data_IF_660083248612
#
_entry.id   IF_660083248612
#
_cell.length_a   1.000
_cell.length_b   1.000
_cell.length_c   1.000
_cell.angle_alpha   90.00
_cell.angle_beta   90.00
_cell.angle_gamma   90.00
#
_symmetry.space_group_name_H-M   'P 1'
#
loop_
_entity.id
_entity.type
_entity.pdbx_description
1 polymer ?
#
# COMPACT_ATOMS: atom_id res chain seq x y z
N UNK A 1 -21.95 -5.52 -14.52
CA UNK A 1 -20.80 -5.76 -13.03
C UNK A 1 -21.41 -6.97 -12.27
N UNK A 2 -20.43 -7.86 -11.67
CA UNK A 2 -20.89 -9.38 -10.79
C UNK A 2 -21.98 -8.44 -9.71
N UNK A 3 -22.70 -8.96 -9.46
CA UNK A 3 -23.92 -8.21 -8.24
C UNK A 3 -22.93 -8.11 -6.50
N UNK A 4 -21.91 -7.95 -6.51
CA UNK A 4 -21.22 -7.53 -5.40
C UNK A 4 -19.73 -6.86 -5.49
N UNK A 5 -19.83 -6.83 -6.93
CA UNK A 5 -18.08 -6.16 -7.28
C UNK A 5 -17.94 -4.76 -6.82
N UNK A 6 -16.74 -4.36 -6.24
CA UNK A 6 -16.87 -2.96 -5.77
C UNK A 6 -15.98 -2.20 -6.40
N UNK A 7 -16.51 -1.11 -7.48
CA UNK A 7 -16.17 -0.24 -8.32
C UNK A 7 -15.41 0.89 -7.37
N UNK A 8 -14.25 1.09 -7.35
CA UNK A 8 -13.08 2.13 -6.81
C UNK A 8 -13.35 2.97 -7.57
N UNK A 9 -12.94 4.15 -6.83
CA UNK A 9 -12.53 5.39 -7.93
C UNK A 9 -11.12 5.47 -8.38
N UNK A 10 -9.85 5.00 -7.81
CA UNK A 10 -8.64 4.78 -7.58
C UNK A 10 -8.95 3.27 -8.80
N UNK A 11 -9.63 2.48 -8.83
CA UNK A 11 -9.16 1.42 -9.80
C UNK A 11 -9.79 2.31 -11.53
N UNK A 12 -10.70 3.02 -11.53
CA UNK A 12 -10.98 3.76 -12.99
C UNK A 12 -9.96 4.70 -12.86
N UNK A 13 -9.82 5.34 -12.16
CA UNK A 13 -8.43 6.48 -12.75
C UNK A 13 -6.90 5.62 -12.87
N UNK A 14 -6.65 4.27 -12.78
CA UNK A 14 -5.85 3.23 -12.97
C UNK A 14 -6.36 2.55 -14.59
N UNK A 15 -7.05 2.30 -14.78
CA UNK A 15 -7.91 2.03 -15.70
C UNK A 15 -8.05 2.84 -17.21
N UNK A 16 -7.91 4.18 -16.77
CA UNK A 16 -8.01 5.11 -17.72
C UNK A 16 -6.31 5.43 -18.18
N UNK A 17 -5.68 5.31 -17.18
CA UNK A 17 -4.04 5.05 -18.00
C UNK A 17 -3.82 3.93 -18.62
N UNK A 18 -4.31 2.64 -18.53
CA UNK A 18 -4.50 1.66 -18.90
C UNK A 18 -4.74 0.88 -19.84
N UNK A 19 -6.01 1.46 -20.18
CA UNK A 19 -6.62 1.22 -21.58
C UNK A 19 -6.83 1.37 -23.25
N UNK A 20 -6.92 0.79 -23.97
CA UNK A 20 -6.35 1.29 -25.40
C UNK A 20 -5.06 0.26 -25.77
N UNK A 21 -4.94 0.42 -27.28
CA UNK A 21 -3.58 0.15 -27.86
C UNK A 21 -3.07 1.14 -27.72
N UNK A 22 -1.68 1.34 -27.78
CA UNK A 22 -0.75 2.25 -28.48
C UNK A 22 -0.31 2.09 -29.78
N UNK A 23 -0.32 3.25 -30.22
CA UNK A 23 0.17 3.52 -31.77
C UNK A 23 1.48 2.82 -32.45
N UNK A 24 1.25 1.77 -33.18
CA UNK A 24 2.75 0.95 -33.18
C UNK A 24 3.80 1.71 -34.10
N UNK A 25 3.48 2.50 -34.72
CA UNK A 25 4.21 3.45 -35.81
C UNK A 25 4.31 4.63 -34.52
N UNK A 26 4.01 5.06 -33.55
CA UNK A 26 4.44 5.96 -32.61
C UNK A 26 5.71 5.54 -31.79
N UNK A 27 5.16 4.34 -31.27
CA UNK A 27 6.29 3.01 -30.72
C UNK A 27 7.40 3.11 -31.75
N UNK A 28 7.64 2.35 -32.84
CA UNK A 28 8.34 1.90 -34.00
C UNK A 28 9.67 3.56 -33.55
N UNK A 29 8.85 5.03 -34.44
CA UNK A 29 9.48 6.28 -34.29
C UNK A 29 10.13 6.87 -33.21
N UNK A 30 9.36 6.60 -32.22
CA UNK A 30 10.12 6.85 -30.67
C UNK A 30 11.30 5.87 -30.64
N UNK A 31 11.64 4.44 -30.73
CA UNK A 31 12.56 3.50 -30.43
C UNK A 31 13.63 3.92 -32.01
N UNK A 32 13.22 4.66 -32.89
CA UNK A 32 14.33 4.93 -33.65
C UNK A 32 14.97 6.00 -33.05
N UNK A 33 14.51 7.44 -32.40
CA UNK A 33 14.41 8.63 -32.30
C UNK A 33 15.49 8.74 -31.39
N UNK A 34 15.88 7.89 -30.37
CA UNK A 34 16.88 7.81 -29.18
C UNK A 34 16.91 9.16 -27.97
N UNK A 35 15.51 9.55 -27.95
CA UNK A 35 15.47 10.34 -26.85
C UNK A 35 15.77 9.91 -25.55
N UNK A 36 17.25 9.98 -24.72
CA UNK A 36 17.26 9.67 -23.97
C UNK A 36 16.80 7.93 -22.92
N UNK A 37 18.37 7.57 -23.12
CA UNK A 37 18.12 5.88 -22.68
C UNK A 37 17.51 5.84 -21.04
N UNK A 38 17.44 6.68 -20.22
CA UNK A 38 16.76 6.41 -19.32
C UNK A 38 15.41 6.75 -19.12
N UNK A 39 14.86 7.51 -20.08
CA UNK A 39 12.94 7.41 -20.23
C UNK A 39 13.11 6.37 -21.41
N UNK A 40 13.78 5.42 -22.07
CA UNK A 40 13.12 4.34 -22.51
C UNK A 40 13.04 3.10 -22.28
N UNK A 41 13.64 2.57 -20.78
CA UNK A 41 13.50 1.86 -19.46
C UNK A 41 12.55 1.96 -19.11
N UNK A 42 11.85 2.85 -18.51
CA UNK A 42 10.48 3.29 -17.74
C UNK A 42 9.37 2.82 -18.59
N UNK A 43 9.83 3.06 -20.24
CA UNK A 43 8.40 2.97 -20.89
C UNK A 43 8.24 1.56 -21.95
N UNK A 44 9.48 1.15 -22.04
CA UNK A 44 9.43 0.03 -22.94
C UNK A 44 9.36 -0.83 -22.40
N UNK A 45 9.23 -1.25 -21.15
CA UNK A 45 8.78 -1.96 -19.85
C UNK A 45 7.60 -2.11 -19.57
N UNK A 46 6.71 -1.20 -19.78
CA UNK A 46 4.90 -0.73 -19.37
C UNK A 46 4.64 -0.68 -20.52
N UNK A 47 5.19 -0.93 -21.46
CA UNK A 47 3.87 -1.19 -22.98
C UNK A 47 3.35 -2.74 -23.27
N UNK A 48 4.17 -3.72 -23.01
CA UNK A 48 3.74 -5.02 -23.58
C UNK A 48 2.57 -5.67 -23.22
N UNK A 49 2.18 -5.14 -21.95
CA UNK A 49 1.67 -6.19 -21.04
C UNK A 49 0.35 -5.35 -20.22
N UNK A 50 -0.06 -3.96 -20.28
CA UNK A 50 -1.11 -3.25 -19.73
C UNK A 50 -2.02 -4.13 -19.20
N UNK A 51 -2.43 -4.56 -18.30
CA UNK A 51 -3.73 -5.27 -17.85
C UNK A 51 -5.44 -4.58 -18.80
N UNK A 52 -5.15 -3.59 -19.09
CA UNK A 52 -6.14 -2.88 -19.58
C UNK A 52 -6.54 -2.59 -20.83
N UNK A 53 -5.11 -3.35 -21.75
CA UNK A 53 -4.99 -3.34 -23.41
C UNK A 53 -5.87 -4.51 -24.44
N UNK A 54 -6.47 -5.32 -23.61
CA UNK A 54 -7.48 -5.83 -24.52
C UNK A 54 -8.71 -5.85 -24.02
N UNK A 55 -9.14 -4.73 -23.28
CA UNK A 55 -10.55 -4.18 -22.85
C UNK A 55 -11.24 -3.60 -24.15
N UNK A 56 -12.55 -3.97 -24.16
CA UNK A 56 -13.10 -3.43 -25.51
C UNK A 56 -13.63 -1.86 -24.86
N UNK A 57 -14.21 -1.13 -26.11
CA UNK A 57 -14.58 -0.01 -25.51
C UNK A 57 -15.79 0.14 -25.07
N UNK A 58 -16.98 -0.62 -25.63
CA UNK A 58 -17.86 -0.97 -25.10
C UNK A 58 -18.05 -0.97 -23.48
N UNK A 59 -16.85 -1.85 -23.13
CA UNK A 59 -16.78 -2.62 -21.51
C UNK A 59 -16.12 -1.24 -20.68
N UNK A 60 -15.01 -0.20 -21.50
CA UNK A 60 -14.74 0.69 -20.94
C UNK A 60 -15.72 1.77 -20.61
N UNK A 61 -16.07 2.10 -21.62
CA UNK A 61 -17.37 3.10 -21.69
C UNK A 61 -18.31 2.72 -20.35
N UNK A 62 -18.89 1.33 -20.33
CA UNK A 62 -19.85 1.43 -19.34
C UNK A 62 -19.18 0.99 -18.49
N UNK A 63 -17.80 0.40 -17.66
CA UNK A 63 -17.59 0.90 -16.29
C UNK A 63 -17.23 2.81 -16.20
N UNK A 64 -17.00 3.33 -16.98
CA UNK A 64 -16.95 5.06 -16.77
C UNK A 64 -18.16 5.56 -16.05
N UNK A 65 -18.79 5.39 -17.27
CA UNK A 65 -20.51 5.82 -16.92
C UNK A 65 -20.86 4.95 -15.45
N UNK A 66 -20.53 3.66 -15.14
CA UNK A 66 -21.02 3.15 -13.59
C UNK A 66 -20.44 4.31 -12.99
N UNK A 67 -19.17 4.48 -13.07
CA UNK A 67 -18.61 5.51 -12.47
C UNK A 67 -18.36 6.56 -11.92
N UNK A 68 -18.94 7.34 -12.99
CA UNK A 68 -19.50 8.34 -13.94
C UNK A 68 -20.91 8.79 -12.37
N UNK A 69 -22.40 7.69 -12.63
CA UNK A 69 -22.84 7.60 -11.46
C UNK A 69 -22.83 7.45 -10.18
N UNK A 70 -21.45 6.85 -9.34
CA UNK A 70 -21.39 6.47 -8.43
C UNK A 70 -20.77 8.16 -8.13
N UNK A 71 -19.77 8.71 -8.59
CA UNK A 71 -19.15 9.40 -7.85
C UNK A 71 -18.82 10.73 -8.41
N UNK A 72 -20.08 10.94 -9.52
CA UNK A 72 -20.60 12.23 -10.32
C UNK A 72 -19.02 13.59 -10.87
N UNK A 73 -19.17 14.35 -10.31
CA UNK A 73 -18.02 15.21 -10.41
C UNK A 73 -16.73 15.05 -10.13
N UNK A 74 -16.43 13.56 -8.63
CA UNK A 74 -15.71 13.65 -7.76
C UNK A 74 -15.02 12.39 -8.69
N UNK A 75 -15.19 11.72 -9.65
CA UNK A 75 -13.98 10.63 -10.44
C UNK A 75 -12.83 11.11 -10.47
N UNK A 76 -12.80 12.51 -11.06
CA UNK A 76 -11.10 12.92 -11.12
C UNK A 76 -10.15 12.27 -11.53
N UNK A 77 -10.11 11.87 -13.00
CA UNK A 77 -9.98 10.70 -13.84
C UNK A 77 -8.30 10.61 -14.28
N UNK A 78 -7.93 11.86 -13.88
CA UNK A 78 -6.42 12.28 -13.46
C UNK A 78 -5.80 12.13 -12.64
N UNK A 79 -6.52 11.94 -11.35
CA UNK A 79 -5.74 11.53 -9.86
C UNK A 79 -5.42 10.34 -9.98
N UNK A 80 -4.91 10.41 -8.78
CA UNK A 80 -4.47 9.12 -7.90
C UNK A 80 -4.76 9.13 -6.07
N UNK A 81 -5.25 8.48 -6.23
CA UNK A 81 -6.06 8.15 -4.99
C UNK A 81 -5.18 7.55 -3.54
N UNK A 82 -4.45 6.80 -4.11
CA UNK A 82 -2.88 6.74 -3.53
C UNK A 82 -1.68 7.23 -3.12
N UNK A 83 -1.39 8.59 -4.06
CA UNK A 83 -0.73 9.59 -3.83
C UNK A 83 -1.16 10.38 -3.18
N UNK A 84 -2.79 10.30 -3.06
CA UNK A 84 -3.00 11.13 -2.15
C UNK A 84 -3.75 11.11 -0.86
N UNK A 85 -3.61 9.84 -0.85
CA UNK A 85 -3.31 8.58 0.81
C UNK A 85 -2.41 9.14 0.75
N UNK A 86 -0.88 8.70 0.40
CA UNK A 86 0.39 8.99 0.83
C UNK A 86 0.64 10.88 1.35
N UNK A 87 0.07 11.55 0.08
CA UNK A 87 -0.19 12.90 1.23
C UNK A 87 -0.58 12.93 2.81
N UNK A 88 -1.80 12.55 3.08
CA UNK A 88 -2.76 12.62 3.84
C UNK A 88 -1.80 11.61 5.17
N UNK A 89 -0.91 10.65 4.94
CA UNK A 89 -0.08 10.08 5.48
C UNK A 89 0.97 10.47 5.91
N UNK A 90 1.38 11.82 5.45
CA UNK A 90 2.24 12.61 5.81
C UNK A 90 3.53 11.95 5.21
N UNK A 91 3.73 12.03 3.89
CA UNK A 91 4.86 11.74 2.71
C UNK A 91 6.24 11.88 3.17
N UNK A 92 6.77 12.57 3.99
CA UNK A 92 7.97 13.37 3.96
C UNK A 92 8.68 13.27 6.14
N UNK A 93 7.47 12.70 6.94
CA UNK A 93 8.09 12.68 8.31
C UNK A 93 8.07 11.64 8.67
N UNK A 94 9.02 11.32 9.86
CA UNK A 94 9.32 9.64 10.53
C UNK A 94 7.86 9.29 10.58
N UNK A 95 7.33 8.12 11.03
CA UNK A 95 6.62 7.20 11.36
C UNK A 95 6.33 7.84 12.14
N UNK A 96 6.94 8.34 13.79
CA UNK A 96 6.50 9.01 15.25
C UNK A 96 5.85 10.56 15.00
N UNK A 97 6.18 10.95 13.80
CA UNK A 97 6.13 12.79 13.78
C UNK A 97 4.86 12.87 12.83
N UNK A 98 4.31 11.66 12.63
CA UNK A 98 3.16 11.81 11.46
C UNK A 98 1.93 11.37 12.26
N UNK A 99 2.04 10.82 13.58
CA UNK A 99 0.80 10.64 13.78
C UNK A 99 -0.03 11.59 14.99
N UNK A 100 0.53 12.61 14.62
CA UNK A 100 -0.22 13.89 14.76
C UNK A 100 -0.97 14.68 13.49
N UNK A 101 -0.31 14.27 12.69
CA UNK A 101 -1.12 15.19 11.04
C UNK A 101 -2.22 14.01 10.72
N UNK A 102 -1.99 12.69 11.07
CA UNK A 102 -2.99 11.79 10.55
C UNK A 102 -4.15 11.93 11.12
N UNK A 103 -4.15 12.50 12.55
CA UNK A 103 -5.56 13.07 12.92
C UNK A 103 -6.00 14.34 12.92
N UNK A 104 -5.47 14.86 12.01
CA UNK A 104 -6.37 16.25 11.33
C UNK A 104 -7.03 15.98 10.20
N UNK A 105 -6.32 14.98 9.14
CA UNK A 105 -6.86 14.23 8.12
C UNK A 105 -7.50 12.66 7.87
N UNK A 106 -8.20 12.35 9.16
CA UNK A 106 -8.40 11.41 9.36
C UNK A 106 -9.79 10.84 8.42
N UNK A 107 -10.29 12.09 8.58
CA UNK A 107 -11.85 12.51 7.98
C UNK A 107 -11.45 12.52 6.57
N UNK A 108 -10.76 12.59 5.95
CA UNK A 108 -10.50 12.40 4.57
C UNK A 108 -9.50 11.12 4.15
N UNK A 109 -9.15 10.69 5.07
CA UNK A 109 -9.12 9.10 4.35
C UNK A 109 -10.07 7.82 5.15
N UNK A 110 -10.82 8.52 5.92
CA UNK A 110 -12.22 7.96 5.92
C UNK A 110 -13.16 8.00 4.83
N UNK A 111 -13.22 9.12 4.33
CA UNK A 111 -13.56 9.33 2.95
C UNK A 111 -13.27 8.57 1.69
N UNK A 112 -12.18 8.65 1.19
CA UNK A 112 -10.82 8.01 0.28
C UNK A 112 -11.20 6.67 0.94
N UNK A 113 -11.56 5.74 1.70
CA UNK A 113 -12.25 3.95 2.03
C UNK A 113 -13.26 4.03 2.22
N UNK A 114 -14.32 4.94 2.79
CA UNK A 114 -15.53 4.09 2.81
C UNK A 114 -16.63 5.24 1.32
N UNK A 115 -16.28 5.92 1.10
CA UNK A 115 -16.63 6.65 0.01
C UNK A 115 -16.78 6.45 -1.20
N UNK A 116 -15.00 6.40 -1.39
CA UNK A 116 -14.26 6.55 -2.76
C UNK A 116 -14.21 4.86 -3.13
N UNK A 117 -13.99 4.03 -2.06
CA UNK A 117 -13.79 2.49 -2.03
C UNK A 117 -12.66 2.33 -2.37
N UNK A 118 -11.42 2.92 -1.90
CA UNK A 118 -9.92 2.70 -2.13
C UNK A 118 -9.93 1.53 -1.93
N UNK A 119 -8.95 0.71 -2.98
CA UNK A 119 -8.49 -0.80 -2.39
C UNK A 119 -7.56 -0.75 -3.31
N UNK A 120 -6.53 -1.17 -3.23
CA UNK A 120 -5.09 -1.88 -4.19
C UNK A 120 -5.42 -2.66 -4.87
N UNK A 121 -5.04 -2.65 -6.67
CA UNK A 121 -4.89 -3.88 -6.97
C UNK A 121 -3.70 -5.02 -6.48
N UNK A 122 -4.93 -5.98 -6.16
CA UNK A 122 -3.96 -7.33 -5.68
C UNK A 122 -2.04 -7.79 -5.64
N UNK A 123 -1.84 -7.88 -4.71
CA UNK A 123 -0.18 -7.98 -4.84
C UNK A 123 0.31 -9.09 -6.30
N UNK A 124 0.93 -8.14 -6.92
CA UNK A 124 1.97 -9.22 -8.20
C UNK A 124 2.54 -10.24 -7.52
N UNK A 125 2.63 -11.12 -8.17
CA UNK A 125 3.78 -12.23 -7.60
C UNK A 125 4.70 -12.72 -8.76
N UNK A 126 4.44 -11.97 -9.92
CA UNK A 126 5.38 -11.76 -11.30
C UNK A 126 5.75 -10.25 -11.85
N UNK A 127 6.65 -10.50 -11.99
CA UNK A 127 7.21 -9.27 -13.39
C UNK A 127 6.57 -8.55 -14.16
N UNK A 128 4.84 -8.99 -14.14
CA UNK A 128 4.27 -8.06 -14.45
C UNK A 128 2.77 -7.65 -13.73
N UNK A 129 3.06 -6.93 -12.52
CA UNK A 129 2.14 -6.57 -11.69
C UNK A 129 1.22 -5.36 -11.93
N UNK A 130 -0.11 -5.31 -11.71
CA UNK A 130 -0.84 -4.05 -11.64
C UNK A 130 -1.03 -2.87 -10.81
N UNK A 131 0.15 -3.28 -9.96
CA UNK A 131 0.23 -2.30 -8.78
C UNK A 131 1.72 -2.31 -8.60
N UNK A 132 2.56 -1.53 -8.14
CA UNK A 132 4.00 -1.44 -7.47
C UNK A 132 3.91 -1.59 -5.99
N UNK A 133 4.87 -2.26 -5.33
CA UNK A 133 5.26 -2.41 -3.70
C UNK A 133 5.16 -1.57 -3.20
N UNK A 134 5.28 -0.10 -3.86
CA UNK A 134 4.91 1.63 -3.39
C UNK A 134 3.77 1.24 -2.91
N UNK A 135 2.61 1.22 -3.89
CA UNK A 135 1.06 1.34 -3.11
C UNK A 135 0.63 0.51 -1.67
N UNK A 136 1.32 -0.38 -1.80
CA UNK A 136 1.45 -1.61 -0.35
C UNK A 136 1.87 -0.78 0.37
N UNK A 137 3.04 -0.47 0.42
CA UNK A 137 3.88 0.06 1.52
C UNK A 137 2.99 1.17 1.75
N UNK A 138 2.50 2.33 1.17
CA UNK A 138 1.36 3.79 1.38
C UNK A 138 0.21 2.84 2.30
N UNK A 139 -0.28 1.68 2.10
CA UNK A 139 -1.22 1.65 3.07
C UNK A 139 -0.79 0.78 4.40
N UNK A 140 0.25 -0.08 3.98
CA UNK A 140 1.14 -0.08 5.42
C UNK A 140 1.45 0.55 6.33
N UNK A 141 1.68 1.52 6.06
CA UNK A 141 2.03 2.71 6.76
C UNK A 141 0.38 3.25 7.08
N UNK A 142 0.08 3.89 6.74
CA UNK A 142 -1.40 4.01 6.76
C UNK A 142 -1.85 3.53 8.42
N UNK A 143 -1.75 2.07 8.29
CA UNK A 143 -2.50 0.77 8.98
C UNK A 143 -1.37 1.15 10.34
N UNK A 144 -0.32 0.99 10.12
CA UNK A 144 0.58 0.92 11.65
C UNK A 144 0.60 2.51 11.97
N UNK A 145 0.24 3.68 11.64
CA UNK A 145 0.53 5.39 12.22
C UNK A 145 -1.38 4.72 12.62
N UNK A 146 -2.62 4.15 11.72
CA UNK A 146 -4.26 4.29 12.29
C UNK A 146 -4.32 3.12 11.67
N UNK A 147 -4.37 2.17 13.22
CA UNK A 147 -4.41 0.45 12.88
C UNK A 147 -6.18 0.29 12.74
N UNK A 148 -7.33 0.43 13.11
CA UNK A 148 -8.48 0.69 13.14
C UNK A 148 -8.85 1.12 11.51
N UNK A 149 -8.34 1.79 10.77
CA UNK A 149 -8.52 1.81 9.02
C UNK A 149 -8.58 0.35 8.84
N UNK A 150 -8.37 -0.60 8.90
CA UNK A 150 -8.79 -2.15 8.91
C UNK A 150 -9.47 -2.28 8.82
N UNK A 151 -11.01 -1.90 9.68
CA UNK A 151 -12.07 -2.20 10.33
C UNK A 151 -13.01 -1.39 9.01
N UNK A 152 -12.52 0.02 8.41
CA UNK A 152 -13.13 0.22 7.25
C UNK A 152 -12.73 -0.01 5.80
N UNK A 153 -11.65 -0.54 5.82
CA UNK A 153 -11.42 -1.97 4.64
C UNK A 153 -12.45 -3.03 4.77
N UNK A 154 -12.57 -3.77 5.68
CA UNK A 154 -13.38 -4.89 6.10
C UNK A 154 -15.05 -4.14 6.14
N UNK A 155 -15.28 -3.04 6.31
CA UNK A 155 -16.42 -2.99 6.08
C UNK A 155 -17.27 -2.56 4.75
N UNK A 156 -16.02 -2.17 3.32
CA UNK A 156 -16.66 -1.91 2.49
C UNK A 156 -16.61 -3.08 1.70
N UNK A 157 -16.25 -4.52 2.38
CA UNK A 157 -15.59 -5.77 1.59
C UNK A 157 -14.58 -6.10 1.00
N UNK A 158 -13.06 -5.11 1.63
CA UNK A 158 -11.73 -5.49 1.41
C UNK A 158 -11.54 -6.79 2.53
N UNK A 159 -12.11 -7.61 2.86
CA UNK A 159 -11.57 -8.59 4.23
C UNK A 159 -9.87 -8.95 3.87
N UNK A 160 -9.14 -9.36 2.53
CA UNK A 160 -7.83 -9.82 2.88
C UNK A 160 -7.04 -8.83 3.20
N UNK A 161 -7.35 -7.17 3.46
CA UNK A 161 -6.20 -6.51 3.81
C UNK A 161 -5.27 -6.36 4.53
N UNK A 162 -5.64 -7.22 5.25
CA UNK A 162 -4.83 -7.57 6.51
C UNK A 162 -3.77 -8.77 6.26
N UNK A 163 -3.83 -9.99 5.16
CA UNK A 163 -3.19 -10.81 4.60
C UNK A 163 -2.68 -10.39 3.89
N UNK A 164 -2.92 -9.23 3.21
CA UNK A 164 -1.88 -8.74 1.34
C UNK A 164 -1.35 -7.59 2.01
N UNK A 165 -1.50 -7.05 3.18
CA UNK A 165 -0.40 -6.46 3.47
C UNK A 165 0.74 -6.54 5.21
N UNK A 166 0.56 -8.22 5.53
CA UNK A 166 0.66 -8.43 6.66
C UNK A 166 2.19 -8.56 6.96
N UNK A 167 3.19 -8.80 6.48
CA UNK A 167 4.24 -8.59 6.09
C UNK A 167 5.29 -7.02 6.46
N UNK A 168 4.12 -6.00 5.46
CA UNK A 168 4.53 -4.91 5.51
C UNK A 168 4.16 -4.24 6.59
N UNK A 169 2.86 -4.10 6.82
CA UNK A 169 2.37 -3.62 8.62
C UNK A 169 3.47 -4.16 9.84
N UNK A 170 3.49 -5.47 9.99
CA UNK A 170 4.70 -6.20 10.94
C UNK A 170 5.81 -5.33 10.90
N UNK A 171 6.06 -5.62 9.77
CA UNK A 171 7.74 -4.91 9.53
C UNK A 171 7.86 -3.00 10.48
N UNK A 172 6.35 -2.45 9.69
CA UNK A 172 6.66 -1.15 9.79
C UNK A 172 6.17 -1.28 11.35
N UNK A 173 5.86 -1.64 12.40
CA UNK A 173 5.54 -1.54 13.63
C UNK A 173 6.56 -1.56 14.07
N UNK A 174 7.85 -2.50 13.63
CA UNK A 174 8.70 -2.54 14.23
C UNK A 174 10.01 -1.75 13.94
N UNK A 175 9.99 -0.69 12.59
CA UNK A 175 9.82 0.26 12.41
C UNK A 175 10.32 1.79 13.41
N UNK A 176 8.82 1.84 13.61
CA UNK A 176 8.01 2.65 14.41
C UNK A 176 8.81 2.46 16.07
N UNK A 177 9.44 1.41 16.36
CA UNK A 177 10.14 1.05 17.47
C UNK A 177 11.28 1.03 17.49
N UNK A 178 11.82 0.71 16.56
CA UNK A 178 13.28 0.60 16.46
C UNK A 178 13.71 1.75 15.60
N UNK A 179 13.31 3.06 15.52
CA UNK A 179 14.29 4.15 14.19
C UNK A 179 15.43 3.50 14.03
N UNK A 180 16.17 3.64 13.18
CA UNK A 180 17.24 3.46 12.12
C UNK A 180 18.07 5.18 12.76
N UNK A 181 18.39 5.90 13.18
CA UNK A 181 18.36 7.13 14.22
C UNK A 181 18.54 7.32 15.24
N UNK A 182 19.27 6.51 15.97
CA UNK A 182 19.23 6.12 17.76
C UNK A 182 19.09 7.89 18.08
N UNK A 183 19.77 8.75 17.59
CA UNK A 183 20.15 10.60 17.95
C UNK A 183 18.96 11.01 18.28
N UNK A 184 17.86 10.60 18.52
CA UNK A 184 16.68 11.47 18.43
C UNK A 184 16.44 10.97 19.70
N UNK A 185 17.37 12.31 20.55
CA UNK A 185 17.56 12.53 22.15
C UNK A 185 16.78 11.61 22.90
N UNK A 186 15.96 11.18 23.21
CA UNK A 186 15.49 10.20 24.04
C UNK A 186 14.78 9.00 23.42
N UNK A 187 15.49 8.25 22.72
CA UNK A 187 14.75 7.03 22.17
C UNK A 187 15.41 5.87 23.00
N UNK A 188 14.56 5.45 23.78
CA UNK A 188 15.01 4.18 24.88
C UNK A 188 14.76 2.99 24.09
N UNK A 189 15.88 1.75 24.15
CA UNK A 189 15.41 0.29 23.59
C UNK A 189 13.89 -0.25 24.66
N UNK A 190 12.90 -0.39 23.49
CA UNK A 190 11.54 -1.25 23.85
C UNK A 190 12.19 -2.57 24.63
N UNK A 191 11.55 -2.89 25.33
CA UNK A 191 11.37 -4.21 26.31
C UNK A 191 10.45 -4.94 25.20
N UNK A 192 10.73 -6.86 25.39
CA UNK A 192 9.63 -7.34 24.54
C UNK A 192 8.29 -7.46 25.39
N UNK A 193 8.14 -6.78 26.67
CA UNK A 193 6.63 -6.30 26.86
C UNK A 193 5.97 -5.45 25.74
N UNK A 194 6.79 -4.22 25.69
CA UNK A 194 6.24 -3.05 24.64
C UNK A 194 6.10 -3.50 23.65
N UNK A 195 6.91 -4.13 22.72
CA UNK A 195 6.88 -4.95 21.49
C UNK A 195 5.37 -5.76 21.60
N UNK A 196 5.39 -6.55 22.11
CA UNK A 196 4.41 -7.36 22.39
C UNK A 196 2.90 -6.88 22.64
N UNK A 197 2.78 -5.49 23.28
CA UNK A 197 1.47 -4.96 23.89
C UNK A 197 1.50 -4.08 22.47
N UNK A 198 1.88 -3.52 21.95
CA UNK A 198 2.43 -2.51 20.29
C UNK A 198 1.85 -4.02 19.24
N UNK A 199 2.52 -4.55 19.07
CA UNK A 199 1.87 -6.31 18.39
C UNK A 199 0.45 -6.69 18.32
N UNK A 200 0.06 -6.70 19.81
CA UNK A 200 -0.93 -7.89 19.91
C UNK A 200 -2.24 -6.44 19.23
N UNK A 201 -2.32 -5.52 19.30
CA UNK A 201 -3.28 -4.21 18.59
C UNK A 201 -3.36 -4.80 16.84
N UNK A 202 -2.87 -5.07 16.41
CA UNK A 202 -2.42 -5.79 15.02
C UNK A 202 -2.83 -7.59 14.87
N UNK A 203 -2.57 -7.80 15.77
CA UNK A 203 -2.85 -9.28 15.78
C UNK A 203 -4.34 -9.71 16.16
N UNK A 204 -5.03 -8.64 16.99
CA UNK A 204 -6.50 -8.62 17.12
C UNK A 204 -7.00 -8.59 16.03
N UNK A 205 -6.64 -7.34 15.21
CA UNK A 205 -7.65 -6.91 13.77
C UNK A 205 -7.14 -7.89 12.56
N UNK A 206 -6.44 -9.10 13.04
CA UNK A 206 -6.21 -10.49 12.38
C UNK A 206 -4.79 -10.22 11.25
N UNK A 207 -4.06 -9.05 11.72
CA UNK A 207 -2.35 -9.70 10.83
C UNK A 207 -1.97 -10.65 12.23
N UNK A 208 -0.69 -11.46 11.41
CA UNK A 208 -0.34 -12.80 11.38
C UNK A 208 1.40 -12.28 11.71
N UNK A 209 1.75 -12.80 13.11
CA UNK A 209 3.30 -13.05 12.85
C UNK A 209 3.71 -14.43 12.41
N UNK A 210 3.82 -14.63 11.21
CA UNK A 210 4.18 -15.65 9.87
C UNK A 210 5.67 -15.81 9.64
N UNK A 211 6.32 -16.38 9.34
CA UNK A 211 7.04 -16.89 8.57
C UNK A 211 8.13 -16.05 7.77
N UNK A 212 7.05 -15.21 6.88
CA UNK A 212 7.55 -14.33 5.90
C UNK A 212 7.90 -12.74 7.06
N UNK A 213 6.58 -13.01 8.25
CA UNK A 213 6.78 -11.48 8.61
C UNK A 213 7.99 -11.70 9.46
N UNK A 214 8.10 -12.54 10.25
CA UNK A 214 9.29 -12.68 11.03
C UNK A 214 10.86 -12.94 10.24
N UNK A 215 11.03 -13.00 9.03
CA UNK A 215 12.34 -13.19 7.95
C UNK A 215 12.14 -11.66 7.69
N UNK A 216 11.31 -11.12 7.53
CA UNK A 216 11.27 -9.24 6.99
C UNK A 216 11.62 -8.90 7.74
N UNK A 217 11.14 -8.98 9.09
CA UNK A 217 11.95 -8.25 10.34
C UNK A 217 13.59 -8.57 10.49
N UNK A 218 14.02 -9.67 10.30
CA UNK A 218 15.29 -9.98 11.01
C UNK A 218 15.79 -9.36 9.85
N UNK A 219 15.72 -9.50 8.49
CA UNK A 219 16.43 -8.73 7.51
C UNK A 219 16.84 -7.28 7.63
N UNK A 220 15.58 -6.54 7.81
CA UNK A 220 15.29 -4.99 8.11
C UNK A 220 16.37 -4.68 9.09
N UNK A 221 16.51 -5.53 10.12
CA UNK A 221 17.58 -5.74 10.79
C UNK A 221 18.94 -5.69 11.46
N UNK A 222 19.03 -6.70 9.89
CA UNK A 222 20.08 -7.02 9.88
C UNK A 222 21.45 -6.60 10.56
N UNK A 223 21.70 -5.53 9.98
CA UNK A 223 23.27 -4.59 10.43
C UNK A 223 22.60 -4.38 11.90
N UNK A 224 22.11 -4.13 12.78
CA UNK A 224 21.52 -4.13 13.84
C UNK A 224 21.44 -5.19 15.02
N UNK A 225 21.20 -5.88 14.42
CA UNK A 225 21.13 -7.49 14.90
C UNK A 225 21.46 -7.96 16.33
N UNK A 226 22.65 -7.37 16.12
CA UNK A 226 23.56 -7.61 17.47
C UNK A 226 22.73 -6.71 18.75
N UNK A 227 22.64 -5.42 18.43
CA UNK A 227 22.15 -4.61 19.39
C UNK A 227 20.68 -4.80 19.93
N UNK A 228 19.88 -5.58 18.97
CA UNK A 228 18.39 -5.85 19.10
C UNK A 228 17.51 -6.72 18.98
N UNK A 229 18.60 -7.76 18.79
CA UNK A 229 17.85 -9.20 18.41
C UNK A 229 17.51 -9.90 18.97
N UNK A 230 17.92 -10.02 20.64
CA UNK A 230 17.60 -10.73 21.53
C UNK A 230 16.36 -10.39 21.72
N UNK A 231 16.28 -9.11 21.95
CA UNK A 231 14.53 -8.35 22.31
C UNK A 231 13.66 -8.96 21.29
N UNK A 232 13.85 -8.84 19.81
CA UNK A 232 13.04 -9.07 18.96
C UNK A 232 12.70 -10.74 19.31
N UNK A 233 13.53 -11.34 19.25
CA UNK A 233 13.28 -12.98 19.20
C UNK A 233 12.64 -13.07 20.49
N UNK A 234 13.03 -12.88 21.48
CA UNK A 234 12.22 -12.78 22.73
C UNK A 234 10.60 -12.21 22.53
N UNK A 235 10.48 -11.15 21.88
CA UNK A 235 9.38 -10.75 21.60
C UNK A 235 7.99 -11.64 20.58
N UNK A 236 9.00 -12.09 19.28
CA UNK A 236 8.57 -13.29 18.61
C UNK A 236 7.97 -14.68 19.67
N UNK A 237 8.87 -15.28 20.26
CA UNK A 237 8.32 -15.86 21.60
C UNK A 237 7.23 -15.69 21.96
N UNK A 238 7.30 -14.47 22.98
CA UNK A 238 6.10 -14.18 23.61
C UNK A 238 4.83 -14.73 22.66
N UNK A 239 4.77 -13.77 21.51
CA UNK A 239 3.62 -13.70 20.71
C UNK A 239 3.20 -14.82 20.34
N UNK A 240 4.05 -15.79 20.43
CA UNK A 240 3.90 -16.92 19.23
C UNK A 240 3.50 -18.07 20.61
N UNK A 241 3.85 -17.54 21.35
CA UNK A 241 3.19 -18.22 23.10
C UNK A 241 1.48 -18.03 23.64
N UNK A 242 1.05 -16.77 23.10
CA UNK A 242 -0.15 -15.83 23.70
C UNK A 242 -1.35 -16.75 22.60
N UNK A 243 -0.60 -17.47 21.32
CA UNK A 243 -2.00 -18.14 20.78
C UNK A 243 -2.24 -19.36 20.90
#
# INVERSE_FOLDING_TARGET
MAKKAILSRYFVQRLMLQCGGCDGRLLELRNTLNVSQEDFKRLNSSQKHHWGYDLSVDVFIYILEEAIKLYESDVYIKGNDFDLLHLLTASSSMISLSSERIQVDIEQIKDLILNKKLIPFPPSTREHGYENVHQLNILARAIVLYPDLVNLWKQIGYHEICKDTNSLVIRGVYLLLFPSNTDQRNWVCPDENVIFKKLKIFIDLGFKLDNQSIRAVIYLFRDRISEIGEVILKSFYLICKDK
#
